data_IF_692421576191
#
_entry.id   IF_692421576191
#
_cell.length_a   1.000
_cell.length_b   1.000
_cell.length_c   1.000
_cell.angle_alpha   90.00
_cell.angle_beta   90.00
_cell.angle_gamma   90.00
#
_symmetry.space_group_name_H-M   'P 1'
#
loop_
_entity.id
_entity.type
_entity.pdbx_description
1 polymer ?
#
# COMPACT_ATOMS: atom_id res chain seq x y z
N UNK A 1 -23.35 -40.41 32.48
CA UNK A 1 -22.28 -41.45 32.36
C UNK A 1 -21.39 -41.02 31.30
N UNK A 2 -20.64 -40.03 31.56
CA UNK A 2 -19.27 -39.54 30.73
C UNK A 2 -17.81 -40.67 30.79
N UNK A 3 -17.49 -41.22 29.60
CA UNK A 3 -16.26 -41.96 29.75
C UNK A 3 -15.29 -41.40 30.27
N UNK A 4 -14.36 -42.10 31.05
CA UNK A 4 -13.26 -41.86 31.66
C UNK A 4 -12.12 -41.36 30.48
N UNK A 5 -10.94 -40.51 31.07
CA UNK A 5 -9.93 -40.15 30.03
C UNK A 5 -8.69 -41.07 30.16
N UNK A 6 -8.57 -41.61 29.94
CA UNK A 6 -6.84 -42.23 29.14
C UNK A 6 -6.06 -41.18 29.31
N UNK A 7 -5.90 -40.30 30.10
CA UNK A 7 -4.95 -39.44 30.68
C UNK A 7 -3.53 -40.72 31.24
N UNK A 8 -2.51 -41.00 30.45
CA UNK A 8 -1.24 -41.60 31.36
C UNK A 8 -1.35 -41.20 32.59
N UNK A 9 -1.60 -41.84 33.25
CA UNK A 9 -1.89 -41.45 34.65
C UNK A 9 -0.40 -41.67 35.77
N UNK A 10 0.33 -41.48 36.11
CA UNK A 10 1.90 -41.37 36.85
C UNK A 10 1.77 -42.43 37.42
N UNK A 11 2.45 -44.03 37.19
CA UNK A 11 2.22 -44.64 37.71
C UNK A 11 3.63 -44.84 39.26
N UNK A 12 3.43 -44.50 40.46
CA UNK A 12 4.43 -44.56 40.95
C UNK A 12 5.24 -45.57 41.23
N UNK A 13 4.52 -47.14 40.81
CA UNK A 13 5.28 -48.14 41.05
C UNK A 13 6.52 -48.24 40.32
N UNK A 14 6.33 -47.82 38.78
CA UNK A 14 7.40 -47.61 37.87
C UNK A 14 8.21 -46.56 37.54
N UNK A 15 8.16 -45.73 38.60
CA UNK A 15 8.39 -43.89 38.27
C UNK A 15 8.79 -43.03 39.66
N UNK A 16 8.58 -44.24 40.88
CA UNK A 16 8.78 -43.42 41.94
C UNK A 16 8.16 -42.42 42.73
N UNK A 17 8.29 -41.47 43.84
CA UNK A 17 7.86 -40.16 44.38
C UNK A 17 8.06 -39.10 42.99
N UNK A 18 6.82 -38.09 42.54
CA UNK A 18 6.43 -37.54 42.36
C UNK A 18 7.31 -36.25 41.89
N UNK A 19 8.70 -36.40 41.31
CA UNK A 19 9.27 -35.16 40.88
C UNK A 19 8.66 -34.08 39.79
N UNK A 20 8.31 -33.14 40.45
CA UNK A 20 7.65 -31.71 39.71
C UNK A 20 8.81 -31.41 38.63
N UNK A 21 10.42 -31.32 39.13
CA UNK A 21 11.16 -30.55 38.04
C UNK A 21 11.84 -31.68 37.34
N UNK A 22 10.83 -33.03 37.08
CA UNK A 22 11.83 -34.15 35.71
C UNK A 22 11.55 -33.58 34.57
N UNK A 23 12.42 -33.66 33.89
CA UNK A 23 12.00 -33.69 32.20
C UNK A 23 10.57 -34.11 31.33
N UNK A 24 10.49 -35.29 32.27
CA UNK A 24 8.75 -35.53 31.54
C UNK A 24 7.56 -34.89 32.13
N UNK A 25 7.74 -33.86 33.17
CA UNK A 25 7.02 -33.05 33.43
C UNK A 25 6.95 -31.92 33.30
N UNK A 26 7.66 -31.36 32.55
CA UNK A 26 7.51 -30.21 31.57
C UNK A 26 7.13 -30.18 30.15
N UNK A 27 5.90 -29.99 30.07
CA UNK A 27 4.58 -29.16 28.76
C UNK A 27 5.24 -28.24 28.17
N UNK A 28 5.53 -28.43 27.22
CA UNK A 28 5.86 -27.35 25.74
C UNK A 28 4.94 -26.34 26.04
N UNK A 29 5.60 -25.29 25.95
CA UNK A 29 4.31 -23.91 25.57
C UNK A 29 3.47 -23.87 24.70
N UNK A 30 2.59 -24.01 24.88
CA UNK A 30 1.95 -23.77 23.86
C UNK A 30 1.64 -22.43 23.26
N UNK A 31 2.26 -22.10 22.01
CA UNK A 31 1.93 -20.82 21.54
C UNK A 31 0.25 -20.90 21.22
N UNK A 32 -0.45 -19.98 21.72
CA UNK A 32 -1.58 -19.90 21.75
C UNK A 32 -2.07 -18.78 20.54
N UNK A 33 -2.50 -19.42 19.36
CA UNK A 33 -2.50 -19.64 17.82
C UNK A 33 -4.01 -17.87 18.12
N UNK A 34 -3.58 -16.60 19.00
CA UNK A 34 -4.55 -15.68 19.32
C UNK A 34 -4.95 -14.54 18.37
N UNK A 35 -5.57 -14.35 17.63
CA UNK A 35 -5.73 -13.11 16.85
C UNK A 35 -6.71 -11.84 17.53
N UNK A 36 -6.25 -10.52 18.09
CA UNK A 36 -6.78 -9.32 18.43
C UNK A 36 -7.13 -8.66 17.08
N UNK A 37 -8.31 -7.93 17.51
CA UNK A 37 -9.19 -7.22 16.76
C UNK A 37 -10.06 -5.74 17.47
N UNK A 38 -9.68 -5.14 16.89
CA UNK A 38 -10.62 -3.67 17.54
C UNK A 38 -11.42 -3.14 16.92
N UNK A 39 -12.25 -2.76 17.99
CA UNK A 39 -13.90 -2.20 17.27
C UNK A 39 -14.43 -0.95 17.86
N UNK A 40 -14.53 0.27 17.13
CA UNK A 40 -15.28 1.33 17.59
C UNK A 40 -16.64 0.72 18.24
N UNK A 41 -16.49 1.84 19.29
CA UNK A 41 -17.69 1.57 20.71
C UNK A 41 -19.03 1.83 20.19
N UNK A 42 -19.36 3.21 19.67
CA UNK A 42 -20.16 3.72 19.27
C UNK A 42 -21.11 3.19 17.97
N UNK A 43 -19.46 2.84 17.15
CA UNK A 43 -20.51 2.77 15.53
C UNK A 43 -20.15 0.89 15.07
N UNK A 44 -19.63 0.46 16.39
CA UNK A 44 -19.63 -1.20 15.80
C UNK A 44 -18.40 -1.56 14.34
N UNK A 45 -17.83 -0.83 14.14
CA UNK A 45 -16.96 -0.99 12.92
C UNK A 45 -15.59 -1.16 13.24
N UNK A 46 -14.74 -2.08 12.77
CA UNK A 46 -13.62 -2.75 12.51
C UNK A 46 -12.46 -1.72 12.68
N UNK A 47 -11.76 -1.27 13.19
CA UNK A 47 -10.19 -0.44 13.74
C UNK A 47 -9.49 -1.65 13.15
N UNK A 48 -8.83 -1.44 11.86
CA UNK A 48 -7.76 -2.24 12.02
C UNK A 48 -6.26 -1.75 11.76
N UNK A 49 -5.52 -2.36 12.01
CA UNK A 49 -4.07 -1.94 12.16
C UNK A 49 -3.58 -0.38 11.79
N UNK A 50 -3.52 -0.22 11.05
CA UNK A 50 -3.63 1.43 9.78
C UNK A 50 -5.24 2.06 10.33
N UNK A 51 -5.78 1.78 11.53
CA UNK A 51 -6.89 2.24 11.52
C UNK A 51 -6.91 3.65 12.21
N UNK A 52 -7.70 4.57 12.40
CA UNK A 52 -7.93 6.26 13.42
C UNK A 52 -6.74 5.54 14.46
N UNK A 53 -5.77 5.24 14.68
CA UNK A 53 -4.55 5.65 15.96
C UNK A 53 -4.81 6.64 16.47
N UNK A 54 -4.98 6.42 17.99
CA UNK A 54 -4.61 7.82 18.63
C UNK A 54 -3.53 9.20 18.31
N UNK A 55 -2.19 8.24 17.89
CA UNK A 55 -1.17 9.11 16.57
C UNK A 55 -1.98 9.53 15.70
N UNK A 56 -3.26 9.19 14.95
CA UNK A 56 -3.31 10.14 13.47
C UNK A 56 -4.77 11.17 14.22
N UNK A 57 -4.40 11.69 15.41
CA UNK A 57 -5.66 12.43 15.53
C UNK A 57 -4.70 13.91 15.76
N UNK A 58 -3.52 13.89 15.31
CA UNK A 58 -3.70 15.48 14.89
C UNK A 58 -4.27 16.56 14.12
N UNK A 59 -3.84 17.74 14.10
CA UNK A 59 -4.42 18.66 13.33
C UNK A 59 -4.38 18.95 11.42
N UNK A 60 -3.28 18.53 11.30
CA UNK A 60 -3.09 18.08 10.06
C UNK A 60 -3.20 16.44 8.91
N UNK A 61 -3.88 15.74 9.81
CA UNK A 61 -4.84 14.42 9.48
C UNK A 61 -6.28 14.67 9.24
N UNK A 62 -6.25 15.69 10.54
CA UNK A 62 -8.05 16.37 10.47
C UNK A 62 -8.16 17.14 9.12
N UNK A 63 -7.44 18.38 9.07
CA UNK A 63 -7.17 19.16 7.92
C UNK A 63 -7.28 18.37 6.43
N UNK A 64 -6.45 17.28 6.36
CA UNK A 64 -6.17 16.78 5.30
C UNK A 64 -7.71 15.87 4.80
N UNK A 65 -7.97 15.19 6.37
CA UNK A 65 -9.63 14.54 5.83
C UNK A 65 -10.66 15.77 5.43
N UNK A 66 -10.74 16.76 5.81
CA UNK A 66 -11.78 17.84 5.59
C UNK A 66 -11.51 18.29 3.88
N UNK A 67 -10.33 18.49 3.47
CA UNK A 67 -10.50 18.95 2.65
C UNK A 67 -10.42 17.52 1.83
N UNK A 68 -10.31 16.49 1.79
CA UNK A 68 -10.95 15.22 1.29
C UNK A 68 -11.98 15.32 0.64
N UNK A 69 -12.81 15.72 1.79
CA UNK A 69 -14.52 15.70 1.33
C UNK A 69 -14.81 16.76 0.16
N UNK A 70 -13.57 18.33 -0.15
CA UNK A 70 -14.63 18.67 -1.21
C UNK A 70 -13.59 18.84 -1.99
N UNK A 71 -12.17 18.75 -2.03
CA UNK A 71 -11.32 18.47 -3.22
C UNK A 71 -10.99 17.30 -3.14
N UNK A 72 -10.82 16.38 -4.92
CA UNK A 72 -10.04 15.53 -4.72
C UNK A 72 -8.70 15.92 -4.65
N UNK A 73 -8.45 15.69 -3.58
CA UNK A 73 -6.58 15.67 -3.26
C UNK A 73 -5.77 15.20 -3.28
N UNK A 74 -6.17 13.37 -3.85
CA UNK A 74 -5.81 12.61 -4.50
C UNK A 74 -5.28 12.72 -5.87
N UNK A 75 -6.33 13.06 -6.34
CA UNK A 75 -6.43 13.56 -8.34
C UNK A 75 -5.65 14.68 -8.27
N UNK A 76 -5.67 15.69 -7.40
CA UNK A 76 -4.59 17.35 -7.87
C UNK A 76 -3.44 16.53 -7.17
N UNK A 77 -3.11 15.82 -6.93
CA UNK A 77 -1.65 15.49 -6.12
C UNK A 77 -1.11 14.83 -7.06
N UNK A 78 -2.10 14.03 -7.90
CA UNK A 78 -1.51 13.07 -8.84
C UNK A 78 -1.46 13.99 -10.22
N UNK A 79 -2.37 14.51 -10.62
CA UNK A 79 -2.50 15.14 -11.43
C UNK A 79 -1.43 15.78 -12.64
N UNK A 80 -0.36 16.17 -11.63
CA UNK A 80 0.97 16.95 -12.32
C UNK A 80 2.16 15.95 -12.46
N UNK A 81 1.83 14.12 -12.44
CA UNK A 81 3.12 13.85 -12.36
C UNK A 81 4.36 14.11 -11.55
N UNK A 82 4.11 14.76 -10.01
CA UNK A 82 5.01 15.96 -9.30
C UNK A 82 5.64 16.78 -10.43
N UNK A 83 5.30 17.25 -11.28
CA UNK A 83 5.52 18.61 -12.29
C UNK A 83 5.67 19.63 -11.68
N UNK A 84 6.56 20.39 -11.04
CA UNK A 84 5.96 21.93 -10.73
C UNK A 84 5.41 22.81 -11.94
N UNK A 85 4.87 23.72 -11.57
CA UNK A 85 4.01 24.80 -11.90
C UNK A 85 4.80 25.40 -12.94
N UNK A 86 5.85 25.38 -13.09
CA UNK A 86 7.13 26.28 -13.29
C UNK A 86 7.49 25.17 -14.73
N UNK A 87 7.39 23.86 -14.56
CA UNK A 87 7.89 23.10 -15.24
C UNK A 87 6.71 23.10 -16.93
N UNK A 88 5.44 22.74 -16.17
CA UNK A 88 4.34 23.20 -16.90
C UNK A 88 3.88 24.33 -17.94
N UNK A 89 4.28 25.49 -17.23
CA UNK A 89 4.35 26.93 -17.86
C UNK A 89 5.83 26.43 -18.51
N UNK A 90 6.51 26.01 -19.04
CA UNK A 90 7.49 26.14 -19.64
C UNK A 90 7.12 25.31 -21.07
N UNK A 91 7.48 26.14 -22.10
CA UNK A 91 7.39 25.70 -23.66
C UNK A 91 7.77 24.61 -23.78
N UNK A 92 7.42 23.80 -24.52
CA UNK A 92 8.04 22.32 -24.87
C UNK A 92 9.23 22.97 -25.98
N UNK A 93 10.38 22.61 -24.95
CA UNK A 93 11.54 22.88 -26.25
C UNK A 93 11.91 21.34 -26.81
N UNK A 94 11.97 22.13 -28.26
CA UNK A 94 11.95 20.61 -29.20
C UNK A 94 13.48 20.21 -29.70
N UNK A 95 13.54 19.44 -29.63
CA UNK A 95 14.95 18.31 -29.25
C UNK A 95 15.52 18.68 -30.78
N UNK A 96 17.08 18.41 -30.92
CA UNK A 96 17.24 18.75 -32.17
C UNK A 96 17.31 17.83 -33.73
N UNK A 97 16.53 16.88 -32.91
CA UNK A 97 16.52 15.96 -33.51
C UNK A 97 15.00 15.66 -34.57
N UNK A 98 13.86 16.58 -33.63
CA UNK A 98 12.53 17.13 -34.02
C UNK A 98 12.36 18.41 -34.87
N UNK A 99 13.21 18.92 -34.66
CA UNK A 99 13.65 20.38 -35.43
C UNK A 99 14.23 19.84 -37.13
N UNK A 100 15.40 19.07 -36.78
CA UNK A 100 15.66 18.35 -38.26
C UNK A 100 14.42 17.78 -39.07
N UNK A 101 13.60 17.25 -38.47
CA UNK A 101 12.30 16.68 -38.85
C UNK A 101 11.25 17.44 -39.05
N UNK A 102 11.35 18.64 -39.07
CA UNK A 102 10.27 19.82 -39.46
C UNK A 102 11.10 20.72 -40.52
N UNK A 103 12.33 20.68 -40.65
CA UNK A 103 13.02 21.29 -41.41
C UNK A 103 12.73 20.37 -42.95
N UNK A 104 12.95 19.16 -42.70
CA UNK A 104 12.50 18.02 -43.27
C UNK A 104 11.46 18.16 -44.24
N UNK A 105 10.21 17.65 -43.28
CA UNK A 105 8.96 18.27 -43.35
C UNK A 105 8.86 19.11 -44.63
N UNK A 106 9.24 20.31 -43.65
CA UNK A 106 8.80 21.63 -44.75
C UNK A 106 9.68 21.59 -46.36
N UNK A 107 11.17 21.21 -46.41
CA UNK A 107 11.83 21.04 -47.84
C UNK A 107 10.70 19.88 -48.21
N UNK A 108 11.17 19.06 -47.99
CA UNK A 108 9.87 17.80 -48.87
C UNK A 108 8.48 18.50 -48.91
N UNK A 109 7.76 18.97 -48.80
CA UNK A 109 6.47 20.12 -48.87
C UNK A 109 6.57 21.15 -49.76
N UNK A 110 8.08 21.62 -49.89
CA UNK A 110 8.23 22.57 -51.45
C UNK A 110 8.49 21.71 -52.33
N UNK A 111 9.23 20.76 -52.26
CA UNK A 111 10.01 19.66 -53.25
C UNK A 111 8.73 19.19 -53.82
N UNK A 112 7.75 18.54 -53.11
CA UNK A 112 6.32 18.30 -53.86
C UNK A 112 5.75 19.45 -54.68
N UNK A 113 5.44 20.67 -53.81
CA UNK A 113 4.69 21.61 -55.12
C UNK A 113 5.77 21.78 -56.36
N UNK A 114 7.24 22.14 -56.20
CA UNK A 114 8.14 21.99 -57.35
C UNK A 114 7.71 20.81 -58.10
N UNK A 115 7.61 19.72 -57.45
CA UNK A 115 7.44 18.67 -58.85
C UNK A 115 6.27 18.32 -58.87
N UNK A 116 5.16 18.93 -58.43
CA UNK A 116 3.54 18.80 -59.02
C UNK A 116 3.47 19.99 -59.89
N UNK A 117 4.15 21.50 -59.90
CA UNK A 117 4.20 22.08 -61.09
C UNK A 117 5.01 21.92 -62.24
N UNK A 118 5.81 20.42 -61.85
CA UNK A 118 6.69 19.67 -63.05
C UNK A 118 5.93 18.55 -63.39
N UNK A 119 5.08 18.05 -63.01
CA UNK A 119 3.45 17.22 -63.67
C UNK A 119 2.98 17.41 -64.26
N UNK A 120 2.16 19.18 -64.06
CA UNK A 120 1.36 19.49 -64.71
C UNK A 120 1.82 20.12 -65.88
#
# INVERSE_FOLDING_TARGET
>A
AVPNSTRLQYNPAIHGDYDPTAPYATQPAEEEYVSRAAFNRFTGKFQGANGKAPENYNDENKSRRQMEFYFDVDAAASSHDGRSLKAERQTRKLTRKEVKAFQEKRRARKEEKRKAWLRD
#
